data_IF_732043270605
#
_entry.id   IF_732043270605
#
_cell.length_a   1.000
_cell.length_b   1.000
_cell.length_c   1.000
_cell.angle_alpha   90.00
_cell.angle_beta   90.00
_cell.angle_gamma   90.00
#
_symmetry.space_group_name_H-M   'P 1'
#
loop_
_entity.id
_entity.type
_entity.pdbx_description
1 polymer ?
#
# COMPACT_ATOMS: atom_id res chain seq x y z
N UNK A 1 -34.10 3.10 22.53
CA UNK A 1 -33.60 3.77 21.11
C UNK A 1 -32.01 4.24 21.00
N UNK A 2 -31.08 3.53 21.83
CA UNK A 2 -29.87 3.69 21.69
C UNK A 2 -29.42 2.11 21.55
N UNK A 3 -30.44 1.07 20.93
CA UNK A 3 -30.03 -0.25 21.10
C UNK A 3 -30.25 -0.40 19.89
N UNK A 4 -30.14 -0.20 18.64
CA UNK A 4 -29.64 -0.37 17.63
C UNK A 4 -28.42 0.00 16.80
N UNK A 5 -27.50 1.08 17.86
CA UNK A 5 -26.55 1.82 16.50
C UNK A 5 -25.14 0.54 16.96
N UNK A 6 -25.64 -0.37 17.44
CA UNK A 6 -24.32 -1.69 17.61
C UNK A 6 -24.66 -2.70 17.36
N UNK A 7 -23.15 -3.73 17.05
CA UNK A 7 -23.39 -5.26 16.91
C UNK A 7 -23.99 -6.21 15.96
N UNK A 8 -23.96 -5.52 14.40
CA UNK A 8 -24.57 -6.38 13.65
C UNK A 8 -23.90 -7.06 12.23
N UNK A 9 -22.77 -6.21 11.45
CA UNK A 9 -22.39 -6.84 10.63
C UNK A 9 -21.15 -5.51 10.54
N UNK A 10 -20.08 -6.19 10.13
CA UNK A 10 -18.97 -5.65 9.72
C UNK A 10 -17.72 -5.25 10.46
N UNK A 11 -16.77 -5.43 11.04
CA UNK A 11 -15.66 -4.88 11.77
C UNK A 11 -15.68 -3.74 10.98
N UNK A 12 -15.61 -2.32 11.58
CA UNK A 12 -15.11 -0.84 11.61
C UNK A 12 -13.91 -1.24 10.79
N UNK A 13 -13.53 -1.75 9.53
CA UNK A 13 -12.07 -1.96 9.17
C UNK A 13 -11.22 -0.73 9.04
N UNK A 14 -12.01 0.86 9.15
CA UNK A 14 -10.98 2.03 8.87
C UNK A 14 -10.11 2.31 10.24
N UNK A 15 -10.35 1.84 11.58
CA UNK A 15 -9.40 1.79 12.41
C UNK A 15 -8.50 0.78 12.45
N UNK A 16 -8.12 -0.12 12.04
CA UNK A 16 -7.08 -1.20 11.58
C UNK A 16 -6.75 -0.75 10.82
N UNK A 17 -7.46 -0.12 9.33
CA UNK A 17 -6.57 0.70 8.10
C UNK A 17 -5.97 1.63 8.32
N UNK A 18 -6.23 2.41 9.47
CA UNK A 18 -5.55 3.84 9.82
C UNK A 18 -4.62 3.52 10.38
N UNK A 19 -4.30 2.67 11.47
CA UNK A 19 -3.46 2.14 12.33
C UNK A 19 -2.50 1.06 11.68
N UNK A 20 -2.71 0.56 10.56
CA UNK A 20 -1.66 0.11 9.54
C UNK A 20 -0.94 0.70 8.94
N UNK A 21 -1.82 2.16 8.58
CA UNK A 21 -0.87 3.33 7.70
C UNK A 21 0.14 4.14 8.54
N UNK A 22 -0.50 4.10 9.79
CA UNK A 22 -0.09 4.81 10.67
C UNK A 22 1.85 3.73 11.16
N UNK A 23 1.42 3.05 11.45
CA UNK A 23 2.54 1.75 11.86
C UNK A 23 3.29 1.63 10.14
N UNK A 24 2.73 1.83 9.20
CA UNK A 24 3.91 2.22 7.87
C UNK A 24 4.54 3.47 7.75
N UNK A 25 3.89 4.61 8.21
CA UNK A 25 4.65 5.88 7.84
C UNK A 25 5.84 5.72 9.32
N UNK A 26 5.31 5.21 10.59
CA UNK A 26 6.39 4.88 11.00
C UNK A 26 7.36 3.90 11.23
N UNK A 27 7.23 2.70 10.54
CA UNK A 27 8.24 2.47 9.77
C UNK A 27 9.04 2.56 8.96
N UNK A 28 8.55 3.34 8.27
CA UNK A 28 9.57 4.42 6.76
C UNK A 28 9.92 5.43 7.85
N UNK A 29 9.79 5.77 8.83
CA UNK A 29 10.38 6.79 9.71
C UNK A 29 11.71 6.49 10.48
N UNK A 30 11.54 4.97 10.57
CA UNK A 30 12.49 4.20 11.73
C UNK A 30 13.26 3.73 11.07
N UNK A 31 13.69 4.31 9.64
CA UNK A 31 14.96 3.80 9.02
C UNK A 31 15.81 3.78 9.77
N UNK A 32 16.83 2.52 10.11
CA UNK A 32 17.84 1.59 10.51
C UNK A 32 18.52 1.96 9.31
N UNK A 33 19.56 2.38 9.27
CA UNK A 33 20.58 2.38 7.99
C UNK A 33 21.30 1.11 8.11
N UNK A 34 20.97 0.06 9.03
CA UNK A 34 21.83 -0.92 8.68
C UNK A 34 21.33 -2.14 8.20
N UNK A 35 20.04 -2.02 7.69
CA UNK A 35 19.71 -3.58 7.24
C UNK A 35 19.69 -4.10 5.84
N UNK A 36 19.96 -4.62 5.17
CA UNK A 36 20.40 -4.72 3.70
C UNK A 36 19.39 -5.06 3.04
N UNK A 37 18.10 -5.47 3.62
CA UNK A 37 16.93 -5.59 3.09
C UNK A 37 15.57 -4.79 3.17
N UNK A 38 16.44 -3.17 3.79
CA UNK A 38 15.09 -2.66 3.96
C UNK A 38 14.23 -1.85 2.47
N UNK A 39 14.75 -2.31 1.58
CA UNK A 39 14.13 -1.53 -0.27
C UNK A 39 13.17 -2.89 -0.36
N UNK A 40 13.36 -4.13 0.12
CA UNK A 40 12.45 -4.91 -0.23
C UNK A 40 11.42 -5.04 0.72
N UNK A 41 11.87 -5.26 2.04
CA UNK A 41 11.04 -4.88 3.28
C UNK A 41 9.84 -3.63 3.05
N UNK A 42 10.10 -2.49 2.17
CA UNK A 42 9.16 -1.09 2.17
C UNK A 42 8.55 -1.25 1.10
N UNK A 43 9.08 -2.28 -0.04
CA UNK A 43 8.28 -2.57 -1.07
C UNK A 43 7.14 -3.97 -0.79
N UNK A 44 7.44 -4.49 0.21
CA UNK A 44 6.52 -5.33 0.45
C UNK A 44 5.14 -4.56 1.33
N UNK A 45 5.85 -4.22 2.38
CA UNK A 45 4.55 -3.08 2.74
C UNK A 45 4.04 -2.69 1.98
N UNK A 46 4.52 -2.08 1.00
CA UNK A 46 3.65 -0.72 0.26
C UNK A 46 2.96 -1.54 -0.36
N UNK A 47 3.02 -2.89 -0.73
CA UNK A 47 2.01 -3.62 -1.69
C UNK A 47 0.66 -4.05 -0.59
N UNK A 48 1.24 -4.31 0.54
CA UNK A 48 0.34 -4.66 1.40
C UNK A 48 -0.46 -3.49 1.50
N UNK A 49 -0.19 -2.18 2.00
CA UNK A 49 -0.29 -1.05 2.30
C UNK A 49 -1.62 -0.90 1.31
N UNK A 50 -1.38 -0.93 0.14
CA UNK A 50 -1.90 0.12 -1.13
C UNK A 50 -3.45 -1.33 -1.10
N UNK A 51 -3.13 -2.43 -1.25
CA UNK A 51 -4.74 -3.46 -1.39
C UNK A 51 -5.34 -3.17 0.08
N UNK A 52 -4.57 -2.90 1.02
CA UNK A 52 -5.94 -2.40 2.20
C UNK A 52 -6.14 -1.39 2.22
N UNK A 53 -5.65 -0.11 1.66
CA UNK A 53 -6.20 0.94 1.01
C UNK A 53 -7.49 0.72 0.43
N UNK A 54 -7.03 0.18 -0.83
CA UNK A 54 -8.54 -0.11 -1.82
C UNK A 54 -9.82 -0.68 -0.80
N UNK A 55 -9.32 -1.84 0.01
CA UNK A 55 -10.08 -1.97 0.72
C UNK A 55 -10.96 -1.22 1.63
N UNK A 56 -10.37 -0.33 2.29
CA UNK A 56 -10.77 0.39 3.35
C UNK A 56 -11.54 1.47 1.98
N UNK A 57 -11.12 1.61 0.82
CA UNK A 57 -11.85 2.72 0.18
C UNK A 57 -13.44 2.28 -0.27
N UNK A 58 -13.06 1.09 -0.49
CA UNK A 58 -14.54 0.13 -1.12
C UNK A 58 -15.30 0.27 0.26
N UNK A 59 -15.29 -0.29 1.83
CA UNK A 59 -16.40 -0.47 2.72
C UNK A 59 -16.66 0.54 2.85
N UNK A 60 -16.08 2.20 3.16
CA UNK A 60 -16.27 3.37 3.32
C UNK A 60 -17.37 3.64 2.46
N UNK A 61 -16.94 3.75 0.80
CA UNK A 61 -17.78 4.17 -0.34
C UNK A 61 -18.92 3.26 0.38
N UNK A 62 -19.56 1.87 0.40
CA UNK A 62 -20.32 1.00 0.62
C UNK A 62 -20.99 1.72 1.99
N UNK A 63 -20.45 1.81 3.26
CA UNK A 63 -21.36 2.69 4.24
C UNK A 63 -22.00 3.87 3.86
N UNK A 64 -21.35 4.84 3.25
CA UNK A 64 -21.67 5.93 2.55
C UNK A 64 -23.06 5.71 1.74
N UNK A 65 -23.24 4.68 1.00
CA UNK A 65 -24.37 4.47 0.14
C UNK A 65 -25.79 3.99 1.38
N UNK A 66 -24.86 3.31 2.56
CA UNK A 66 -25.55 2.88 3.59
C UNK A 66 -26.46 3.63 3.95
N UNK A 67 -25.71 4.75 4.66
CA UNK A 67 -26.27 5.85 5.19
C UNK A 67 -27.19 7.02 4.47
N UNK A 68 -26.90 6.75 2.18
CA UNK A 68 -27.60 7.82 1.96
C UNK A 68 -29.07 7.13 1.85
N UNK A 69 -29.42 5.37 1.76
CA UNK A 69 -30.40 4.81 1.80
C UNK A 69 -31.31 5.51 2.94
N UNK A 70 -30.66 5.09 4.68
CA UNK A 70 -31.18 5.28 5.55
C UNK A 70 -31.63 6.88 5.49
N UNK A 71 -30.92 7.96 5.27
CA UNK A 71 -31.21 9.63 4.99
C UNK A 71 -32.92 9.58 4.17
N UNK A 72 -33.03 9.25 3.55
CA UNK A 72 -34.51 8.94 2.62
C UNK A 72 -35.42 8.26 3.77
N UNK A 73 -35.24 7.34 4.66
CA UNK A 73 -36.39 6.59 5.22
C UNK A 73 -37.41 7.85 5.77
N UNK A 74 -38.74 7.65 6.05
CA UNK A 74 -39.87 8.81 6.53
C UNK A 74 -39.62 8.51 8.01
N UNK A 75 -38.88 7.80 8.62
CA UNK A 75 -38.72 7.59 10.10
C UNK A 75 -37.33 8.69 10.79
N UNK A 76 -36.71 8.86 9.64
CA UNK A 76 -35.34 10.06 10.24
C UNK A 76 -35.66 11.39 10.21
N UNK A 77 -36.26 11.38 11.23
CA UNK A 77 -36.38 13.01 11.79
C UNK A 77 -35.47 13.66 12.10
N UNK A 78 -34.35 12.91 11.86
CA UNK A 78 -32.71 13.94 12.21
C UNK A 78 -31.91 14.24 11.21
N UNK A 79 -31.05 15.19 11.01
CA UNK A 79 -29.82 14.85 9.97
C UNK A 79 -28.45 14.01 10.07
N UNK A 80 -28.46 13.18 10.98
CA UNK A 80 -27.70 12.21 11.49
C UNK A 80 -27.21 11.48 10.29
N UNK A 81 -27.90 11.27 9.40
CA UNK A 81 -27.32 10.14 8.61
C UNK A 81 -26.39 10.87 7.55
N UNK A 82 -27.04 12.11 7.16
CA UNK A 82 -25.97 13.10 6.50
C UNK A 82 -24.53 13.47 7.58
N UNK A 83 -24.65 14.25 8.08
CA UNK A 83 -23.54 13.55 8.72
C UNK A 83 -22.08 12.96 8.76
N UNK A 84 -22.94 10.66 8.73
CA UNK A 84 -22.20 10.38 8.50
C UNK A 84 -21.66 9.83 7.15
N UNK A 85 -22.97 9.89 6.29
CA UNK A 85 -22.50 10.28 4.42
C UNK A 85 -21.18 10.92 4.39
N UNK A 86 -21.04 12.75 4.79
CA UNK A 86 -20.56 13.62 4.82
C UNK A 86 -18.29 12.91 5.32
N UNK A 87 -18.98 12.48 6.53
CA UNK A 87 -17.66 11.83 6.95
C UNK A 87 -17.16 10.76 5.98
N UNK A 88 -17.93 9.80 5.70
CA UNK A 88 -17.41 8.61 5.16
C UNK A 88 -16.69 9.37 3.67
N UNK A 89 -17.22 10.14 3.26
CA UNK A 89 -16.79 10.78 1.75
C UNK A 89 -15.28 11.57 1.84
N UNK A 90 -15.69 12.09 2.97
CA UNK A 90 -14.23 12.44 3.19
C UNK A 90 -12.91 11.88 3.70
N UNK A 91 -13.42 11.19 4.34
CA UNK A 91 -12.20 9.84 4.41
C UNK A 91 -12.07 8.69 3.10
N UNK A 92 -12.79 8.68 2.35
CA UNK A 92 -12.36 8.52 1.00
C UNK A 92 -12.17 8.94 0.62
N UNK A 93 -12.25 10.42 -0.09
CA UNK A 93 -11.05 11.19 -0.38
C UNK A 93 -9.63 11.37 0.03
N UNK A 94 -9.81 10.92 1.40
CA UNK A 94 -8.01 11.05 1.91
C UNK A 94 -7.59 9.93 1.54
N UNK A 95 -8.09 8.89 1.55
CA UNK A 95 -7.73 7.28 1.30
C UNK A 95 -7.24 7.31 -0.10
N UNK A 96 -8.02 8.26 -1.09
CA UNK A 96 -7.87 7.91 -2.46
C UNK A 96 -6.65 8.38 -3.00
N UNK A 97 -6.40 10.05 -2.34
CA UNK A 97 -5.37 10.71 -2.67
C UNK A 97 -3.80 10.04 -1.81
N UNK A 98 -4.39 9.52 -0.45
CA UNK A 98 -3.38 8.00 -0.41
C UNK A 98 -2.69 7.17 -1.05
N UNK A 99 -3.56 6.71 -1.96
CA UNK A 99 -3.75 5.88 -2.82
C UNK A 99 -2.76 5.46 -3.73
N UNK A 100 -2.67 7.13 -4.27
CA UNK A 100 -2.51 7.62 -5.39
C UNK A 100 -0.48 7.61 -5.11
N UNK A 101 -0.49 7.83 -4.06
CA UNK A 101 1.06 8.42 -3.45
C UNK A 101 1.59 7.09 -3.62
N UNK A 102 1.01 5.95 -2.48
CA UNK A 102 1.33 4.50 -2.92
C UNK A 102 1.60 3.74 -4.23
N UNK A 103 0.72 4.01 -5.29
CA UNK A 103 0.69 3.63 -6.44
C UNK A 103 2.23 4.07 -6.91
N UNK A 104 2.20 5.56 -6.76
CA UNK A 104 3.50 6.53 -7.64
C UNK A 104 4.68 5.60 -6.60
N UNK A 105 4.90 5.49 -5.79
CA UNK A 105 5.99 5.09 -4.77
C UNK A 105 5.90 3.70 -5.70
N UNK A 106 4.91 2.78 -5.42
CA UNK A 106 5.32 1.20 -5.98
C UNK A 106 5.70 1.37 -7.30
N UNK A 107 4.88 2.23 -8.26
CA UNK A 107 5.71 2.41 -9.65
C UNK A 107 7.50 2.99 -9.65
N UNK A 108 7.91 4.08 -8.80
CA UNK A 108 8.99 4.25 -8.61
C UNK A 108 9.85 2.82 -8.51
N UNK A 109 9.56 1.86 -7.42
CA UNK A 109 10.02 1.46 -6.67
C UNK A 109 10.13 -0.24 -8.13
N UNK A 110 9.18 -0.09 -8.45
CA UNK A 110 9.35 -1.34 -9.88
C UNK A 110 10.43 -1.00 -10.92
N UNK A 111 9.78 0.22 -11.12
CA UNK A 111 11.22 0.42 -12.25
C UNK A 111 12.94 0.86 -11.93
N UNK A 112 12.78 0.82 -10.22
CA UNK A 112 14.38 1.07 -9.54
C UNK A 112 14.28 -0.50 -9.93
N UNK A 113 13.88 -1.14 -9.08
CA UNK A 113 14.17 -2.64 -8.99
C UNK A 113 14.51 -3.44 -10.31
N UNK A 114 13.51 -3.15 -11.50
CA UNK A 114 14.07 -3.55 -13.25
C UNK A 114 15.82 -3.17 -13.34
N UNK A 115 15.39 -1.91 -13.13
CA UNK A 115 16.90 -1.23 -13.87
C UNK A 115 18.25 -1.96 -12.32
N UNK A 116 18.10 -1.98 -11.54
CA UNK A 116 18.86 -2.82 -10.30
C UNK A 116 19.23 -4.65 -11.14
N UNK A 117 18.07 -5.14 -11.56
CA UNK A 117 18.30 -6.71 -12.10
C UNK A 117 18.93 -6.46 -13.00
N UNK A 118 18.58 -5.61 -14.33
CA UNK A 118 19.17 -5.46 -15.77
C UNK A 118 20.51 -5.60 -15.26
N UNK A 119 21.05 -4.43 -14.21
CA UNK A 119 22.44 -3.95 -14.26
C UNK A 119 23.37 -5.13 -13.21
N UNK A 120 22.67 -6.11 -12.26
CA UNK A 120 23.26 -6.91 -11.78
C UNK A 120 23.73 -8.39 -13.09
N UNK A 121 22.57 -8.42 -13.82
CA UNK A 121 22.65 -9.29 -14.84
C UNK A 121 23.83 -8.65 -16.02
N UNK A 122 23.46 -7.52 -16.35
CA UNK A 122 25.27 -7.40 -17.24
C UNK A 122 26.13 -7.73 -16.16
N UNK A 123 26.40 -6.88 -15.25
CA UNK A 123 27.88 -7.25 -14.74
C UNK A 123 28.04 -8.72 -14.29
N UNK A 124 27.30 -9.74 -13.74
CA UNK A 124 27.35 -11.21 -13.90
C UNK A 124 27.89 -11.72 -15.28
N UNK A 125 27.43 -10.74 -16.16
CA UNK A 125 27.98 -11.75 -17.70
C UNK A 125 29.25 -11.42 -18.29
N UNK A 126 29.42 -10.05 -18.19
CA UNK A 126 31.09 -9.74 -17.81
C UNK A 126 31.66 -9.34 -17.31
N UNK A 127 31.31 -10.30 -16.07
CA UNK A 127 32.74 -11.02 -15.10
C UNK A 127 33.04 -12.52 -16.08
N UNK A 128 31.76 -13.50 -16.23
CA UNK A 128 31.84 -15.02 -16.72
C UNK A 128 33.26 -14.61 -17.99
N UNK A 129 32.69 -13.03 -18.43
CA UNK A 129 33.21 -13.39 -20.13
C UNK A 129 34.54 -13.22 -19.70
N UNK A 130 34.88 -12.12 -18.20
CA UNK A 130 36.54 -11.82 -18.12
C UNK A 130 37.43 -12.92 -17.81
N UNK A 131 36.91 -13.67 -16.87
CA UNK A 131 36.78 -14.99 -16.22
C UNK A 131 37.78 -16.27 -17.68
N UNK A 132 36.17 -16.55 -18.38
CA UNK A 132 36.59 -17.31 -19.44
C UNK A 132 37.82 -16.99 -20.57
N UNK A 133 38.06 -15.63 -20.53
CA UNK A 133 39.20 -15.35 -21.36
C UNK A 133 40.51 -15.32 -20.87
N UNK A 134 40.45 -15.19 -19.01
CA UNK A 134 41.47 -15.45 -18.62
C UNK A 134 42.44 -16.53 -18.10
N UNK A 135 41.24 -17.54 -18.22
CA UNK A 135 41.67 -19.35 -18.55
C UNK A 135 41.95 -19.53 -19.98
N UNK A 136 41.59 -19.01 -20.66
CA UNK A 136 42.40 -19.43 -22.49
C UNK A 136 43.45 -18.82 -22.72
N UNK A 137 44.11 -17.65 -22.07
CA UNK A 137 45.50 -17.28 -21.76
C UNK A 137 46.36 -17.85 -21.20
N UNK A 138 45.93 -18.39 -20.28
CA UNK A 138 46.51 -19.63 -19.21
C UNK A 138 47.37 -21.20 -20.00
N UNK A 139 46.26 -21.50 -21.19
CA UNK A 139 46.49 -22.40 -21.76
C UNK A 139 47.49 -22.46 -23.06
N UNK A 140 47.49 -21.39 -23.51
CA UNK A 140 48.87 -21.62 -24.37
C UNK A 140 50.51 -21.43 -24.16
N UNK A 141 51.05 -23.18 -23.60
CA UNK A 141 51.88 -23.01 -23.44
C UNK A 141 53.08 -21.90 -25.10
N UNK A 142 53.64 -21.61 -24.35
CA UNK A 142 54.87 -20.98 -25.45
C UNK A 142 55.47 -22.09 -25.95
#
# INVERSE_FOLDING_TARGET
MYSEINCGDGSNIAIPSINLIIAFIGIVATKQPHFPWHAFVHHVLTIIAFLFNIFAIIDLTLMAERWSSWSHHPRTSANWPHNFIVMDMVFVSVLMVNEIICGIMLFIQIVYFRNYFENCTLRRSTNLQRDNISERDQIVPA
#
